data_IF_891949947124
#
_entry.id   IF_891949947124
#
_cell.length_a   1.000
_cell.length_b   1.000
_cell.length_c   1.000
_cell.angle_alpha   90.00
_cell.angle_beta   90.00
_cell.angle_gamma   90.00
#
_symmetry.space_group_name_H-M   'P 1'
#
loop_
_entity.id
_entity.type
_entity.pdbx_description
1 polymer ?
#
# COMPACT_ATOMS: atom_id res chain seq x y z
N UNK A 1 7.91 -13.48 7.08
CA UNK A 1 8.76 -12.74 6.01
C UNK A 1 9.14 -11.71 6.82
N UNK A 2 10.31 -10.59 6.72
CA UNK A 2 11.02 -9.61 6.52
C UNK A 2 10.53 -8.35 6.11
N UNK A 3 9.66 -7.57 6.46
CA UNK A 3 9.31 -6.04 5.90
C UNK A 3 10.67 -5.46 4.92
N UNK A 4 9.96 -5.45 3.33
CA UNK A 4 11.11 -4.99 2.57
C UNK A 4 11.61 -3.35 3.04
N UNK A 5 12.74 -3.02 2.80
CA UNK A 5 13.81 -1.40 3.19
C UNK A 5 13.06 -1.10 2.12
N UNK A 6 12.40 -0.20 2.13
CA UNK A 6 11.86 0.58 1.15
C UNK A 6 12.06 1.90 1.74
N UNK A 7 12.94 2.69 0.73
CA UNK A 7 13.41 4.12 0.99
C UNK A 7 12.38 5.04 0.83
N UNK A 8 12.71 6.34 1.54
CA UNK A 8 11.69 7.37 0.91
C UNK A 8 12.36 8.28 0.39
N UNK A 9 12.18 9.06 -0.59
CA UNK A 9 13.28 10.11 -0.91
C UNK A 9 13.27 11.98 -0.33
N UNK A 10 13.60 12.95 -0.68
CA UNK A 10 13.50 13.70 -0.13
C UNK A 10 11.97 14.82 -0.71
N UNK A 11 11.44 15.10 0.26
CA UNK A 11 9.98 15.36 -0.21
C UNK A 11 9.79 17.33 -0.29
N UNK A 12 9.46 17.79 -1.48
CA UNK A 12 9.80 19.23 -1.50
C UNK A 12 8.38 20.01 -1.46
N UNK A 13 7.65 18.92 -2.17
CA UNK A 13 6.10 19.64 -2.74
C UNK A 13 5.01 18.43 -2.31
N UNK A 14 3.83 18.59 -2.81
CA UNK A 14 2.76 17.92 -2.47
C UNK A 14 3.16 16.66 -3.52
N UNK A 15 3.14 17.25 -4.81
CA UNK A 15 3.20 15.89 -5.52
C UNK A 15 4.89 15.13 -5.73
N UNK A 16 5.84 15.69 -4.41
CA UNK A 16 6.72 14.45 -4.34
C UNK A 16 6.35 13.98 -3.09
N UNK A 17 4.86 14.13 -2.22
CA UNK A 17 4.81 13.11 -1.21
C UNK A 17 3.49 12.07 -1.55
N UNK A 18 2.72 12.26 -2.92
CA UNK A 18 2.01 11.68 -3.89
C UNK A 18 3.33 10.36 -4.55
N UNK A 19 4.11 11.31 -4.86
CA UNK A 19 5.16 10.43 -6.01
C UNK A 19 6.05 9.18 -5.04
N UNK A 20 6.63 9.39 -3.52
CA UNK A 20 6.74 8.71 -3.05
C UNK A 20 6.26 7.69 -2.18
N UNK A 21 4.67 8.32 -1.83
CA UNK A 21 4.05 7.98 -1.08
C UNK A 21 3.85 5.85 -2.49
N UNK A 22 3.14 6.33 -3.17
CA UNK A 22 3.26 5.42 -4.58
C UNK A 22 4.37 4.50 -4.82
N UNK A 23 6.11 4.82 -4.95
CA UNK A 23 7.09 4.16 -4.94
C UNK A 23 6.95 3.48 -3.64
N UNK A 24 6.70 4.04 -2.59
CA UNK A 24 6.66 3.24 -1.71
C UNK A 24 5.80 1.98 -1.60
N UNK A 25 4.16 1.95 -1.81
CA UNK A 25 3.61 1.57 -1.80
C UNK A 25 4.02 0.30 -3.03
N UNK A 26 4.59 0.43 -4.19
CA UNK A 26 5.07 -0.16 -5.08
C UNK A 26 6.02 -1.53 -4.65
N UNK A 27 7.00 -0.51 -3.76
CA UNK A 27 8.41 -1.29 -3.12
C UNK A 27 7.74 -2.27 -2.14
N UNK A 28 6.45 -2.07 -1.53
CA UNK A 28 6.25 -3.32 -0.19
C UNK A 28 5.78 -4.04 -1.21
N UNK A 29 4.84 -3.86 -2.09
CA UNK A 29 4.19 -5.18 -2.65
C UNK A 29 4.62 -6.17 -3.43
N UNK A 30 6.18 -5.38 -4.22
CA UNK A 30 6.72 -6.13 -4.72
C UNK A 30 7.43 -6.90 -3.75
N UNK A 31 7.98 -6.35 -2.86
CA UNK A 31 9.33 -7.01 -1.86
C UNK A 31 8.65 -8.24 -0.97
N UNK A 32 7.26 -7.79 -0.72
CA UNK A 32 6.28 -8.86 -0.35
C UNK A 32 5.93 -10.05 -1.03
N UNK A 33 6.41 -10.22 -2.71
CA UNK A 33 6.24 -11.05 -3.42
C UNK A 33 4.81 -11.18 -3.94
N UNK A 34 3.97 -9.85 -3.57
CA UNK A 34 2.71 -10.11 -3.90
C UNK A 34 2.88 -9.28 -5.34
N UNK A 35 1.94 -10.17 -6.43
CA UNK A 35 1.86 -9.28 -7.78
C UNK A 35 0.49 -8.94 -7.42
N UNK A 36 0.65 -7.52 -8.18
CA UNK A 36 -0.44 -6.53 -8.17
C UNK A 36 -0.68 -5.78 -9.84
N UNK A 37 -1.56 -5.42 -10.01
CA UNK A 37 -1.79 -4.24 -11.25
C UNK A 37 -2.26 -2.94 -10.48
N UNK A 38 -1.50 -1.51 -11.11
CA UNK A 38 -1.68 -0.68 -10.66
C UNK A 38 -2.63 -0.41 -11.74
N UNK A 39 -3.61 0.60 -11.29
CA UNK A 39 -5.05 1.49 -11.95
C UNK A 39 -4.73 2.39 -11.49
N UNK A 40 -4.40 3.73 -12.27
CA UNK A 40 -4.72 5.00 -12.54
C UNK A 40 -5.30 5.28 -13.43
N UNK A 41 -6.56 5.78 -13.12
CA UNK A 41 -7.53 6.71 -13.75
C UNK A 41 -7.42 7.61 -14.39
N UNK A 42 -6.53 8.63 -14.44
CA UNK A 42 -5.75 9.59 -14.56
C UNK A 42 -6.75 11.28 -14.01
N UNK A 43 -7.01 10.62 -12.60
CA UNK A 43 -7.50 11.31 -12.09
C UNK A 43 -6.28 11.59 -11.25
N UNK A 44 -5.65 13.21 -10.91
CA UNK A 44 -4.92 13.78 -10.34
C UNK A 44 -5.44 12.74 -9.02
N UNK A 45 -4.29 12.39 -8.21
CA UNK A 45 -4.01 11.58 -6.77
C UNK A 45 -4.71 10.93 -6.12
N UNK A 46 -5.41 9.41 -7.40
CA UNK A 46 -6.34 8.41 -7.56
C UNK A 46 -5.19 7.70 -7.91
N UNK A 47 -5.12 6.13 -7.13
CA UNK A 47 -4.61 4.97 -7.64
C UNK A 47 -5.01 3.99 -6.63
N UNK A 48 -5.31 2.79 -7.55
CA UNK A 48 -5.77 1.33 -6.91
C UNK A 48 -4.60 0.43 -7.36
N UNK A 49 -4.03 -0.05 -6.17
CA UNK A 49 -3.33 -1.02 -6.25
C UNK A 49 -3.92 -2.70 -6.02
N UNK A 50 -3.78 -3.40 -7.19
CA UNK A 50 -5.16 -4.61 -7.22
C UNK A 50 -4.08 -5.68 -6.80
N UNK A 51 -4.06 -6.48 -5.92
CA UNK A 51 -3.69 -8.00 -5.63
C UNK A 51 -4.77 -9.06 -5.61
N UNK A 52 -4.13 -9.95 -5.80
CA UNK A 52 -5.14 -11.38 -6.18
C UNK A 52 -4.21 -11.85 -5.51
N UNK A 53 -5.17 -13.33 -4.42
CA UNK A 53 -4.06 -13.64 -3.41
C UNK A 53 -5.01 -14.89 -3.74
N UNK A 54 -4.16 -16.40 -3.43
CA UNK A 54 -5.21 -17.68 -3.27
C UNK A 54 -5.81 -17.28 -1.89
N UNK A 55 -7.10 -17.94 -1.66
CA UNK A 55 -8.30 -17.23 -0.55
C UNK A 55 -8.41 -17.89 0.71
N UNK A 56 -7.22 -18.96 0.96
CA UNK A 56 -6.38 -19.25 2.20
C UNK A 56 -5.86 -18.58 2.43
N UNK A 57 -4.76 -17.64 1.40
CA UNK A 57 -3.82 -17.10 2.50
C UNK A 57 -4.31 -15.50 2.60
N UNK A 58 -5.29 -14.89 2.20
CA UNK A 58 -5.74 -13.71 1.65
C UNK A 58 -5.71 -12.72 3.39
N UNK A 59 -5.75 -13.07 4.81
CA UNK A 59 -5.61 -13.01 5.58
C UNK A 59 -3.86 -12.58 6.16
N UNK A 60 -3.43 -13.34 5.87
CA UNK A 60 -1.94 -13.73 6.09
C UNK A 60 -1.30 -12.59 5.08
N UNK A 61 -1.82 -12.25 4.02
CA UNK A 61 -1.50 -10.90 3.10
C UNK A 61 -1.54 -9.67 3.56
N UNK A 62 -2.94 -9.65 4.20
CA UNK A 62 -3.57 -7.95 4.41
C UNK A 62 -2.30 -8.56 5.87
N UNK A 63 -2.22 -9.44 6.87
CA UNK A 63 -1.55 -9.04 7.76
C UNK A 63 0.17 -8.31 7.99
N UNK A 64 0.44 -8.66 6.95
CA UNK A 64 1.90 -8.89 6.50
C UNK A 64 2.31 -7.19 6.09
N UNK A 65 0.95 -6.60 4.97
CA UNK A 65 0.69 -5.51 4.52
C UNK A 65 0.73 -4.80 5.65
N UNK A 66 -0.29 -4.63 6.19
CA UNK A 66 -0.14 -3.88 7.57
C UNK A 66 1.04 -3.88 8.18
N UNK A 67 1.42 -5.06 8.72
CA UNK A 67 2.84 -4.78 9.72
C UNK A 67 3.91 -4.25 9.02
N UNK A 68 4.23 -4.32 7.77
CA UNK A 68 5.20 -3.71 7.19
C UNK A 68 5.16 -2.38 6.83
N UNK A 69 3.58 -1.82 6.19
CA UNK A 69 3.46 -0.30 6.76
C UNK A 69 3.55 0.08 8.23
N UNK A 70 3.02 -0.35 9.13
CA UNK A 70 2.97 0.12 10.40
C UNK A 70 5.04 0.25 10.96
N UNK A 71 5.13 -0.57 10.25
CA UNK A 71 6.79 -0.66 10.70
C UNK A 71 7.79 0.55 9.96
N UNK A 72 7.16 0.69 8.55
CA UNK A 72 7.94 1.52 7.85
C UNK A 72 7.45 3.32 8.40
N UNK A 73 6.07 3.39 8.48
CA UNK A 73 5.75 4.74 9.16
C UNK A 73 6.30 4.90 10.01
N UNK A 74 6.71 4.34 11.24
CA UNK A 74 7.54 4.89 12.39
C UNK A 74 8.99 5.57 12.05
N UNK A 75 9.38 5.44 10.98
CA UNK A 75 10.93 5.83 10.57
C UNK A 75 10.82 6.76 8.81
N UNK A 76 9.43 7.17 8.95
CA UNK A 76 8.96 7.92 8.21
C UNK A 76 9.26 9.39 8.48
N UNK A 77 9.33 10.73 7.70
CA UNK A 77 9.19 12.15 7.63
C UNK A 77 7.66 11.75 8.13
N UNK A 78 7.51 13.12 8.98
CA UNK A 78 5.99 13.55 9.40
C UNK A 78 5.10 13.93 8.25
N UNK A 79 5.83 14.47 7.44
CA UNK A 79 4.30 14.83 6.26
C UNK A 79 4.23 13.87 5.50
N UNK A 80 5.12 12.57 5.21
CA UNK A 80 4.38 11.41 4.79
C UNK A 80 3.54 10.89 5.34
N UNK A 81 3.98 10.24 6.56
CA UNK A 81 3.42 9.74 7.53
C UNK A 81 1.72 9.93 7.93
N UNK A 82 1.65 11.40 7.83
CA UNK A 82 0.24 12.04 8.04
C UNK A 82 -0.04 11.82 6.90
N UNK A 83 0.11 11.57 6.01
CA UNK A 83 -0.77 11.41 4.29
C UNK A 83 -0.71 10.29 3.76
N UNK A 84 -0.47 8.94 5.36
CA UNK A 84 -0.37 7.72 5.30
C UNK A 84 -1.06 7.33 6.37
N UNK A 85 -2.25 7.59 6.65
CA UNK A 85 -2.97 7.22 7.81
C UNK A 85 -3.76 6.42 7.04
N UNK A 86 -3.90 5.07 7.75
CA UNK A 86 -4.49 3.99 7.22
C UNK A 86 -5.65 3.45 7.93
N UNK A 87 -6.68 3.12 6.75
CA UNK A 87 -8.13 2.73 6.77
C UNK A 87 -8.43 1.24 6.34
N UNK A 88 -8.74 0.63 7.11
CA UNK A 88 -8.81 -0.88 6.53
C UNK A 88 -10.36 -1.03 6.17
N UNK A 89 -10.85 -1.71 5.05
CA UNK A 89 -12.28 -2.08 5.16
C UNK A 89 -12.48 -3.99 4.35
N UNK A 90 -13.08 -4.35 4.84
CA UNK A 90 -13.71 -5.84 4.39
C UNK A 90 -14.93 -5.88 3.98
N UNK A 91 -14.83 -6.82 3.10
CA UNK A 91 -15.92 -7.48 1.92
C UNK A 91 -15.77 -9.20 1.95
N UNK A 92 -16.64 -9.57 1.84
CA UNK A 92 -16.73 -10.97 1.40
C UNK A 92 -15.65 -11.95 1.32
N UNK A 93 -14.97 -11.57 0.07
CA UNK A 93 -13.80 -11.80 -0.53
C UNK A 93 -12.78 -10.81 -1.00
N UNK A 94 -12.42 -9.96 -0.12
CA UNK A 94 -12.10 -8.42 -0.40
C UNK A 94 -11.32 -7.97 0.52
N UNK A 95 -9.77 -7.38 0.91
CA UNK A 95 -9.49 -6.21 1.97
C UNK A 95 -9.42 -4.90 0.81
N UNK A 96 -9.50 -3.63 1.98
CA UNK A 96 -9.25 -2.80 1.00
C UNK A 96 -8.27 -2.12 2.11
N UNK A 97 -6.99 -1.51 1.99
CA UNK A 97 -5.95 -0.90 2.45
C UNK A 97 -6.35 0.66 1.80
N UNK A 98 -6.79 1.88 2.56
CA UNK A 98 -6.80 2.74 2.55
C UNK A 98 -5.87 4.36 2.73
N UNK A 99 -5.00 4.75 2.28
CA UNK A 99 -3.73 5.74 2.29
C UNK A 99 -4.62 7.09 1.45
N UNK A 100 -5.24 8.18 2.48
CA UNK A 100 -5.86 9.20 1.76
C UNK A 100 -6.89 8.74 0.47
N UNK A 101 -6.23 9.49 -0.82
CA UNK A 101 -6.57 9.38 -2.02
C UNK A 101 -6.41 7.79 -2.79
N UNK A 102 -5.45 7.17 -2.14
CA UNK A 102 -4.84 5.56 -2.89
C UNK A 102 -4.88 4.26 -1.63
N UNK A 103 -5.21 3.21 -2.74
CA UNK A 103 -6.18 2.14 -2.53
C UNK A 103 -5.29 1.27 -2.42
N UNK A 104 -4.71 0.24 -1.60
CA UNK A 104 -4.61 -1.09 -1.51
C UNK A 104 -5.89 -2.27 -1.51
N UNK A 105 -6.04 -3.15 -2.83
CA UNK A 105 -7.11 -3.79 -2.79
C UNK A 105 -6.66 -5.73 -2.69
N UNK A 106 -7.38 -6.33 -1.57
CA UNK A 106 -6.26 -7.86 -1.85
C UNK A 106 -7.87 -8.60 -2.07
N UNK A 107 -7.67 -8.98 -3.04
CA UNK A 107 -9.04 -10.00 -3.74
C UNK A 107 -8.59 -11.44 -3.34
N UNK A 108 -9.18 -12.51 -2.67
CA UNK A 108 -9.54 -13.56 -2.81
C UNK A 108 -9.87 -14.35 -4.40
N UNK A 109 -8.77 -15.22 -5.02
CA UNK A 109 -9.24 -15.92 -5.67
C UNK A 109 -9.18 -17.42 -5.84
N UNK A 110 -9.88 -18.46 -6.88
CA UNK A 110 -10.59 -19.58 -5.84
C UNK A 110 -10.06 -20.17 -7.20
#
# INVERSE_FOLDING_TARGET
MDCPKCEVGEIKDEDDVIRERRKFIACLLSGLNLRFLTIDNGIRYQAMYYVEIAGEHIKDALDIVLKCINDSLNSMPDELREHMRLSTKAFDDTYVIMFNNEYITIKAIW
#
